data_IF_133873182688
#
_entry.id   IF_133873182688
#
_cell.length_a   1.000
_cell.length_b   1.000
_cell.length_c   1.000
_cell.angle_alpha   90.00
_cell.angle_beta   90.00
_cell.angle_gamma   90.00
#
_symmetry.space_group_name_H-M   'P 1'
#
loop_
_entity.id
_entity.type
_entity.pdbx_description
1 polymer ?
#
# COMPACT_ATOMS: atom_id res chain seq x y z
N UNK A 1 -78.03 -18.32 26.63
CA UNK A 1 -76.84 -18.62 27.74
C UNK A 1 -74.95 -18.75 27.17
N UNK A 2 -74.66 -18.21 27.86
CA UNK A 2 -72.85 -17.86 27.31
C UNK A 2 -72.49 -17.88 25.85
N UNK A 3 -72.37 -16.35 25.41
CA UNK A 3 -71.49 -15.88 24.19
C UNK A 3 -69.95 -15.83 24.89
N UNK A 4 -69.05 -16.16 24.33
CA UNK A 4 -67.74 -16.36 25.06
C UNK A 4 -66.63 -15.43 24.31
N UNK A 5 -66.53 -14.21 24.70
CA UNK A 5 -65.22 -13.53 24.37
C UNK A 5 -64.26 -14.10 24.78
N UNK A 6 -63.41 -14.61 23.64
CA UNK A 6 -61.78 -14.97 23.91
C UNK A 6 -61.02 -13.51 23.35
N UNK A 7 -60.22 -12.99 24.39
CA UNK A 7 -59.07 -12.34 24.75
C UNK A 7 -58.14 -12.88 24.19
N UNK A 8 -57.45 -12.12 23.12
CA UNK A 8 -56.31 -12.91 22.38
C UNK A 8 -54.99 -11.88 23.05
N UNK A 9 -54.41 -11.89 24.22
CA UNK A 9 -53.26 -11.35 24.22
C UNK A 9 -51.75 -11.19 23.13
N UNK A 10 -51.88 -10.27 22.33
CA UNK A 10 -50.57 -10.78 21.36
C UNK A 10 -49.63 -10.30 22.09
N UNK A 11 -48.51 -11.19 22.47
CA UNK A 11 -47.25 -10.38 23.27
C UNK A 11 -46.19 -9.82 21.93
N UNK A 12 -46.19 -8.69 21.77
CA UNK A 12 -45.11 -8.52 20.93
C UNK A 12 -43.83 -8.34 21.62
N UNK A 13 -43.37 -9.97 21.30
CA UNK A 13 -41.51 -9.61 22.02
C UNK A 13 -40.78 -8.50 20.97
N UNK A 14 -40.88 -7.46 20.93
CA UNK A 14 -39.86 -6.49 19.98
C UNK A 14 -38.70 -7.02 20.27
N UNK A 15 -37.96 -7.70 19.35
CA UNK A 15 -36.58 -8.18 19.50
C UNK A 15 -35.66 -6.61 18.79
N UNK A 16 -35.22 -6.05 20.25
CA UNK A 16 -34.61 -4.67 20.43
C UNK A 16 -33.20 -4.97 19.36
N UNK A 17 -33.07 -4.74 17.45
CA UNK A 17 -31.74 -5.26 16.98
C UNK A 17 -30.78 -3.71 17.72
N UNK A 18 -30.09 -3.92 18.62
CA UNK A 18 -29.14 -3.45 18.91
C UNK A 18 -28.47 -3.07 17.48
N UNK A 19 -28.26 -1.87 17.28
CA UNK A 19 -27.05 -1.59 16.36
C UNK A 19 -26.46 -0.95 17.10
N UNK A 20 -24.80 -1.69 16.34
CA UNK A 20 -23.62 -1.54 17.23
C UNK A 20 -23.55 -0.22 16.71
N UNK A 21 -23.13 0.74 17.81
CA UNK A 21 -22.96 1.38 18.50
C UNK A 21 -21.43 2.11 18.21
N UNK A 22 -21.21 2.82 17.30
CA UNK A 22 -19.71 2.97 16.42
C UNK A 22 -18.62 3.41 17.57
N UNK A 23 -17.50 3.20 17.78
CA UNK A 23 -16.89 3.42 18.84
C UNK A 23 -16.18 5.10 18.77
N UNK A 24 -15.65 5.49 19.66
CA UNK A 24 -15.80 7.07 19.70
C UNK A 24 -14.54 7.60 19.21
N UNK A 25 -13.38 6.66 19.63
CA UNK A 25 -11.95 6.41 19.01
C UNK A 25 -11.34 5.72 18.04
N UNK A 26 -12.79 5.13 17.38
CA UNK A 26 -12.68 4.79 15.87
C UNK A 26 -13.62 5.78 14.97
N UNK A 27 -12.77 6.87 14.33
CA UNK A 27 -13.70 7.55 13.31
C UNK A 27 -13.53 6.65 11.78
N UNK A 28 -14.40 7.39 11.05
CA UNK A 28 -14.64 7.12 10.08
C UNK A 28 -13.66 6.81 8.68
N UNK A 29 -12.85 7.56 9.18
CA UNK A 29 -11.31 8.13 8.51
C UNK A 29 -10.09 7.43 8.91
N UNK A 30 -10.48 6.70 10.07
CA UNK A 30 -9.07 5.56 10.87
C UNK A 30 -9.28 4.49 9.81
N UNK A 31 -8.19 4.22 9.24
CA UNK A 31 -7.65 2.57 9.07
C UNK A 31 -8.01 1.90 9.39
N UNK A 32 -8.63 1.28 10.80
CA UNK A 32 -9.13 0.01 11.27
C UNK A 32 -10.90 0.81 11.38
N UNK A 33 -11.10 1.47 11.09
CA UNK A 33 -12.77 1.83 10.87
C UNK A 33 -13.34 0.06 10.21
N UNK A 34 -12.90 0.02 9.14
CA UNK A 34 -14.06 -1.29 8.38
C UNK A 34 -14.01 -2.85 9.45
N UNK A 35 -12.73 -2.53 10.04
CA UNK A 35 -11.86 -4.06 10.23
C UNK A 35 -12.73 -3.96 12.05
N UNK A 36 -12.66 -3.05 12.38
CA UNK A 36 -13.26 -2.81 13.45
C UNK A 36 -14.70 -3.33 13.34
N UNK A 37 -15.44 -2.39 13.06
CA UNK A 37 -16.94 -2.21 12.31
C UNK A 37 -17.73 -4.18 12.42
N UNK A 38 -16.79 -4.57 10.79
CA UNK A 38 -16.97 -6.09 10.52
C UNK A 38 -16.68 -6.93 11.95
N UNK A 39 -15.57 -6.98 12.41
CA UNK A 39 -15.28 -7.67 13.24
C UNK A 39 -16.23 -7.51 14.61
N UNK A 40 -16.98 -6.33 15.12
CA UNK A 40 -18.16 -6.33 16.32
C UNK A 40 -19.27 -6.90 15.53
N UNK A 41 -19.52 -6.73 14.20
CA UNK A 41 -20.93 -7.37 13.27
C UNK A 41 -20.75 -8.79 13.74
N UNK A 42 -19.48 -9.49 13.67
CA UNK A 42 -19.36 -11.15 13.66
C UNK A 42 -19.27 -11.42 15.26
N UNK A 43 -19.38 -9.94 16.30
CA UNK A 43 -19.04 -10.65 17.65
C UNK A 43 -17.75 -11.60 18.24
N UNK A 44 -16.30 -10.88 16.84
CA UNK A 44 -15.44 -11.58 17.33
C UNK A 44 -14.76 -10.37 18.40
N UNK A 45 -14.73 -8.95 18.35
CA UNK A 45 -14.37 -7.69 18.79
C UNK A 45 -16.03 -7.51 19.72
N UNK A 46 -15.15 -6.65 20.55
CA UNK A 46 -16.24 -5.77 21.73
C UNK A 46 -15.10 -4.42 22.64
N UNK A 47 -15.63 -3.17 22.13
CA UNK A 47 -15.56 -1.96 22.75
C UNK A 47 -15.36 -2.50 24.72
N UNK A 48 -15.18 -1.46 25.16
CA UNK A 48 -14.92 -1.08 26.61
C UNK A 48 -16.63 -0.41 26.83
N UNK A 49 -16.78 -0.67 28.48
CA UNK A 49 -17.98 0.02 28.52
C UNK A 49 -17.70 1.60 28.81
N UNK A 50 -16.70 2.14 28.60
CA UNK A 50 -16.48 3.75 28.36
C UNK A 50 -16.88 4.33 26.44
N UNK A 51 -17.30 2.92 25.98
CA UNK A 51 -18.07 3.47 24.53
C UNK A 51 -16.41 3.25 23.62
N UNK A 52 -14.98 2.75 23.88
CA UNK A 52 -14.07 2.91 23.01
C UNK A 52 -13.29 1.64 22.66
N UNK A 53 -13.11 1.63 21.46
CA UNK A 53 -12.54 0.15 21.08
C UNK A 53 -10.68 0.20 21.37
N UNK A 54 -10.10 1.29 21.91
CA UNK A 54 -8.72 1.35 21.93
C UNK A 54 -7.69 0.44 20.94
N UNK A 55 -7.62 1.38 19.93
CA UNK A 55 -6.84 0.61 18.30
C UNK A 55 -6.03 0.48 18.73
N UNK A 56 -4.57 1.22 19.54
CA UNK A 56 -3.93 1.38 19.98
C UNK A 56 -2.84 0.51 20.80
N UNK A 57 -3.92 0.63 21.23
CA UNK A 57 -3.58 -0.96 23.09
C UNK A 57 -3.02 -2.04 22.42
N UNK A 58 -1.94 -2.21 23.07
CA UNK A 58 -1.03 -3.42 23.00
C UNK A 58 -2.04 -4.77 23.53
N UNK A 59 -1.56 -5.77 22.38
CA UNK A 59 -2.55 -6.92 22.67
C UNK A 59 -2.13 -8.00 23.69
N UNK A 60 -2.31 -8.59 24.73
CA UNK A 60 -1.59 -9.55 24.93
C UNK A 60 -2.17 -11.47 24.55
N UNK A 61 -1.15 -11.99 24.93
CA UNK A 61 -1.40 -13.75 23.89
C UNK A 61 -3.14 -14.04 24.40
N UNK A 62 -3.53 -14.23 25.54
CA UNK A 62 -4.62 -14.30 25.60
C UNK A 62 -5.45 -13.71 24.67
N UNK A 63 -5.56 -12.18 24.69
CA UNK A 63 -6.77 -11.66 23.62
C UNK A 63 -6.31 -12.22 22.52
N UNK A 64 -5.43 -12.32 22.20
CA UNK A 64 -4.97 -12.79 20.47
C UNK A 64 -5.73 -13.54 19.87
N UNK A 65 -5.25 -15.12 21.23
CA UNK A 65 -5.80 -16.18 20.96
C UNK A 65 -7.37 -15.81 21.35
N UNK A 66 -8.14 -15.22 21.74
CA UNK A 66 -9.28 -15.16 21.76
C UNK A 66 -10.20 -14.65 20.47
N UNK A 67 -9.69 -13.26 20.25
CA UNK A 67 -10.28 -13.12 18.81
C UNK A 67 -9.50 -14.18 18.04
N UNK A 68 -8.59 -14.46 17.35
CA UNK A 68 -8.50 -15.25 16.31
C UNK A 68 -9.46 -16.73 16.52
N UNK A 69 -9.77 -16.78 17.96
CA UNK A 69 -10.67 -18.05 18.13
C UNK A 69 -11.92 -18.04 18.09
N UNK A 70 -12.75 -16.80 18.33
CA UNK A 70 -13.60 -16.33 17.78
C UNK A 70 -14.21 -16.23 16.37
N UNK A 71 -12.91 -15.53 15.32
CA UNK A 71 -13.13 -15.37 14.26
C UNK A 71 -13.37 -16.28 13.45
N UNK A 72 -12.48 -17.52 13.52
CA UNK A 72 -12.56 -19.08 12.96
C UNK A 72 -13.57 -20.11 13.81
N UNK A 73 -14.30 -19.94 14.48
CA UNK A 73 -15.21 -20.30 15.22
C UNK A 73 -14.96 -21.49 16.05
N UNK A 74 -13.50 -21.17 16.68
CA UNK A 74 -12.77 -22.58 16.67
C UNK A 74 -13.22 -23.36 17.67
N UNK A 75 -13.40 -24.78 17.50
CA UNK A 75 -14.33 -25.78 18.25
C UNK A 75 -12.69 -26.67 18.51
N UNK A 76 -13.08 -28.09 20.00
CA UNK A 76 -12.06 -28.84 20.28
C UNK A 76 -11.90 -29.74 18.73
N UNK A 77 -10.59 -30.35 19.16
CA UNK A 77 -10.57 -31.31 17.70
C UNK A 77 -10.66 -33.09 18.57
N UNK A 78 -11.49 -32.85 20.02
CA UNK A 78 -10.87 -34.21 20.67
C UNK A 78 -10.44 -34.94 21.45
N UNK A 79 -9.26 -34.08 20.99
CA UNK A 79 -8.06 -34.74 20.94
C UNK A 79 -7.65 -34.22 23.12
N UNK A 80 -7.09 -34.82 23.80
CA UNK A 80 -7.14 -33.81 25.20
C UNK A 80 -5.70 -33.78 25.24
N UNK A 81 -5.82 -31.86 25.24
CA UNK A 81 -4.23 -31.78 25.44
C UNK A 81 -4.05 -31.06 27.21
N UNK A 82 -2.98 -31.39 27.30
CA UNK A 82 -2.67 -31.23 29.06
C UNK A 82 -2.79 -29.69 29.13
N UNK A 83 -3.40 -28.78 29.73
CA UNK A 83 -3.37 -27.71 30.54
C UNK A 83 -1.87 -27.38 30.08
N UNK A 84 -1.58 -25.48 30.10
CA UNK A 84 -0.58 -24.70 30.67
C UNK A 84 -0.23 -24.65 32.09
N UNK A 85 1.21 -24.83 32.41
CA UNK A 85 1.16 -24.68 33.86
C UNK A 85 1.03 -23.41 34.37
N UNK A 86 0.83 -21.95 33.72
CA UNK A 86 0.46 -21.08 33.71
C UNK A 86 -1.07 -20.48 33.07
N UNK A 87 -1.68 -21.17 32.97
CA UNK A 87 -3.59 -21.25 32.46
C UNK A 87 -4.00 -21.99 33.10
N UNK A 88 -4.76 -21.68 34.38
CA UNK A 88 -6.03 -22.11 35.14
C UNK A 88 -7.58 -21.94 34.76
N UNK A 89 -8.12 -23.00 34.75
CA UNK A 89 -9.61 -23.22 34.78
C UNK A 89 -10.43 -22.51 34.94
N UNK A 90 -9.88 -21.20 35.44
CA UNK A 90 -10.87 -20.25 36.43
C UNK A 90 -10.41 -18.88 35.33
N UNK A 91 -9.63 -18.78 34.46
CA UNK A 91 -8.85 -17.71 33.67
C UNK A 91 -10.05 -17.56 32.53
N UNK A 92 -10.73 -16.03 32.43
CA UNK A 92 -11.67 -16.07 31.30
C UNK A 92 -11.28 -16.45 29.82
N UNK A 93 -9.63 -16.86 29.75
CA UNK A 93 -9.09 -17.46 28.31
C UNK A 93 -8.89 -18.29 28.50
N UNK A 94 -9.30 -19.42 29.56
CA UNK A 94 -8.64 -20.82 29.32
C UNK A 94 -9.42 -21.68 28.15
N UNK A 95 -10.80 -21.80 28.08
CA UNK A 95 -11.28 -21.91 26.92
C UNK A 95 -10.74 -22.00 25.13
N UNK A 96 -10.46 -20.59 25.49
CA UNK A 96 -10.36 -20.13 23.75
C UNK A 96 -8.50 -20.69 23.70
N UNK A 97 -7.53 -20.83 24.89
CA UNK A 97 -6.58 -21.52 24.93
C UNK A 97 -6.04 -23.17 24.43
N UNK A 98 -7.40 -23.79 25.43
CA UNK A 98 -7.64 -25.01 25.45
C UNK A 98 -7.91 -25.41 23.82
N UNK A 99 -8.76 -24.63 23.63
CA UNK A 99 -9.65 -24.67 21.91
C UNK A 99 -8.18 -25.02 20.36
N UNK A 100 -7.65 -23.56 20.71
CA UNK A 100 -6.27 -23.45 20.40
C UNK A 100 -5.27 -24.83 20.36
N UNK A 101 -4.78 -24.89 21.06
CA UNK A 101 -4.12 -25.84 21.68
C UNK A 101 -4.60 -27.45 20.92
N UNK A 102 -6.11 -27.77 21.14
CA UNK A 102 -5.96 -28.77 20.56
C UNK A 102 -6.13 -29.28 19.02
N UNK A 103 -6.14 -27.92 18.72
CA UNK A 103 -5.79 -28.08 17.03
C UNK A 103 -4.65 -27.44 16.62
N UNK A 104 -3.57 -27.35 17.62
CA UNK A 104 -2.24 -26.37 17.15
C UNK A 104 -1.91 -25.78 16.81
N UNK A 105 -2.90 -24.62 16.55
CA UNK A 105 -2.79 -22.92 16.70
C UNK A 105 -1.79 -22.75 17.61
N UNK A 106 -1.50 -23.32 18.89
CA UNK A 106 -0.38 -22.53 19.68
C UNK A 106 -0.01 -24.09 20.45
N UNK A 107 1.43 -24.09 20.81
CA UNK A 107 2.32 -25.26 21.45
C UNK A 107 2.73 -24.98 22.88
N UNK A 108 2.35 -23.52 22.96
CA UNK A 108 3.38 -22.95 24.15
C UNK A 108 5.00 -22.60 23.93
N UNK A 109 5.56 -22.27 24.45
CA UNK A 109 7.05 -22.20 24.63
C UNK A 109 7.73 -23.53 25.04
N UNK A 110 8.94 -23.09 24.76
CA UNK A 110 10.22 -24.52 25.31
C UNK A 110 10.18 -24.54 27.00
N UNK A 111 9.19 -23.61 27.33
CA UNK A 111 9.50 -23.88 29.03
C UNK A 111 8.04 -24.42 29.09
N UNK A 112 7.24 -24.65 28.54
CA UNK A 112 5.71 -25.37 28.44
C UNK A 112 4.87 -24.67 29.11
N UNK A 113 5.63 -23.61 29.10
CA UNK A 113 3.99 -22.25 29.24
C UNK A 113 3.62 -21.82 28.14
N UNK A 114 1.78 -21.09 28.17
CA UNK A 114 1.63 -20.14 27.27
C UNK A 114 2.06 -18.78 27.43
N UNK A 115 2.23 -18.19 27.99
CA UNK A 115 2.60 -16.77 28.61
C UNK A 115 1.30 -15.61 28.62
N UNK A 116 0.78 -15.58 28.67
CA UNK A 116 -0.83 -15.24 28.72
C UNK A 116 -0.91 -13.98 28.88
N UNK A 117 -0.10 -13.20 29.61
CA UNK A 117 0.00 -11.81 29.51
C UNK A 117 1.62 -11.39 28.92
N UNK A 118 1.77 -11.97 28.17
CA UNK A 118 2.98 -10.96 27.20
C UNK A 118 2.34 -10.90 25.75
N UNK A 119 3.14 -9.66 25.42
CA UNK A 119 2.07 -9.07 24.27
C UNK A 119 2.70 -9.83 23.30
N UNK A 120 1.49 -9.77 21.99
CA UNK A 120 2.31 -10.58 20.81
C UNK A 120 2.86 -9.89 19.95
N UNK A 121 3.89 -10.16 19.32
CA UNK A 121 4.06 -10.01 17.98
C UNK A 121 3.58 -10.39 16.71
N UNK A 122 4.02 -9.39 15.38
CA UNK A 122 3.31 -9.52 14.34
C UNK A 122 3.27 -11.05 13.48
N UNK A 123 4.46 -11.76 13.51
CA UNK A 123 5.00 -13.32 13.46
C UNK A 123 3.70 -14.21 14.11
N UNK A 124 3.40 -14.08 15.19
CA UNK A 124 3.17 -14.61 16.12
C UNK A 124 1.36 -14.68 15.84
N UNK A 125 1.24 -13.46 15.52
CA UNK A 125 -0.53 -12.87 15.69
C UNK A 125 -1.00 -13.83 13.87
N UNK A 126 -0.17 -13.54 12.91
CA UNK A 126 -0.25 -14.32 11.58
C UNK A 126 -0.15 -15.70 11.75
N UNK A 127 0.52 -16.15 12.57
CA UNK A 127 0.42 -17.79 12.32
C UNK A 127 -0.80 -18.04 12.90
N UNK A 128 -0.97 -18.05 14.33
CA UNK A 128 -2.17 -18.00 15.17
C UNK A 128 -3.57 -17.61 14.13
N UNK A 129 -3.79 -16.67 13.65
CA UNK A 129 -4.87 -16.57 12.70
C UNK A 129 -4.56 -17.40 11.04
N UNK A 130 -3.94 -17.46 10.78
CA UNK A 130 -3.92 -18.30 9.51
C UNK A 130 -4.09 -19.94 10.02
N UNK A 131 -3.20 -20.65 11.37
CA UNK A 131 -3.55 -22.08 11.67
C UNK A 131 -5.08 -21.99 12.22
N UNK A 132 -5.47 -20.85 12.74
CA UNK A 132 -7.07 -21.12 13.23
C UNK A 132 -8.10 -20.87 12.32
N UNK A 133 -8.12 -20.57 10.75
CA UNK A 133 -8.25 -20.41 9.69
C UNK A 133 -7.90 -21.59 9.08
N UNK A 134 -7.13 -22.61 9.37
CA UNK A 134 -6.89 -23.18 8.59
C UNK A 134 -6.27 -23.47 7.19
N UNK A 135 -5.75 -21.84 6.42
CA UNK A 135 -5.60 -21.71 5.71
C UNK A 135 -3.63 -22.66 5.19
N UNK A 136 -3.94 -22.94 3.69
CA UNK A 136 -2.82 -23.78 3.16
C UNK A 136 -1.42 -22.89 3.10
N UNK A 137 -0.48 -22.88 3.87
CA UNK A 137 0.72 -22.30 3.82
C UNK A 137 1.82 -23.27 3.09
N UNK A 138 2.63 -22.35 2.51
CA UNK A 138 4.17 -22.64 2.22
C UNK A 138 4.99 -23.99 3.03
N UNK A 139 5.18 -24.92 2.84
CA UNK A 139 6.29 -25.77 3.54
C UNK A 139 7.62 -25.06 3.41
N UNK A 140 8.07 -24.94 2.36
CA UNK A 140 9.39 -24.25 2.49
C UNK A 140 9.49 -23.22 1.40
N UNK A 141 9.79 -21.81 1.47
CA UNK A 141 10.31 -21.03 0.80
C UNK A 141 11.43 -20.74 -0.10
N UNK A 142 11.69 -20.73 -1.06
CA UNK A 142 12.56 -20.35 -2.04
C UNK A 142 13.75 -19.37 -2.20
N UNK A 143 12.99 -18.33 -1.58
CA UNK A 143 13.78 -16.86 -1.89
C UNK A 143 13.43 -15.69 -0.56
N UNK A 144 14.10 -15.04 -0.11
CA UNK A 144 13.67 -14.19 0.99
C UNK A 144 12.23 -13.22 0.23
N UNK A 145 11.07 -13.26 0.81
CA UNK A 145 9.87 -12.88 0.83
C UNK A 145 9.87 -11.45 1.15
N UNK A 146 9.96 -10.69 1.89
CA UNK A 146 10.50 -8.88 2.12
C UNK A 146 11.89 -8.80 2.54
N UNK A 147 11.79 -7.51 2.96
CA UNK A 147 13.51 -7.13 3.07
C UNK A 147 14.38 -7.53 4.36
N UNK A 148 13.46 -7.64 5.42
CA UNK A 148 13.03 -8.45 6.71
C UNK A 148 12.11 -9.90 7.32
N UNK A 149 12.33 -10.68 5.83
CA UNK A 149 12.12 -11.63 6.28
C UNK A 149 12.51 -12.62 5.04
N UNK A 150 13.52 -13.78 5.72
CA UNK A 150 14.34 -14.63 5.06
C UNK A 150 13.39 -16.01 4.79
N UNK A 151 13.92 -16.71 3.87
CA UNK A 151 13.36 -17.71 3.40
C UNK A 151 13.34 -18.95 4.76
N UNK A 152 14.43 -19.08 5.24
CA UNK A 152 14.66 -19.79 6.44
C UNK A 152 14.01 -19.13 7.78
N UNK A 153 13.61 -18.35 7.58
CA UNK A 153 12.72 -18.33 8.92
C UNK A 153 11.49 -18.70 9.24
N UNK A 154 11.13 -19.47 10.17
CA UNK A 154 10.19 -20.28 10.76
C UNK A 154 8.46 -19.43 10.12
N UNK A 155 8.71 -18.58 10.30
CA UNK A 155 7.67 -17.37 10.08
C UNK A 155 7.78 -17.20 8.47
N UNK A 156 8.53 -17.52 7.79
CA UNK A 156 8.41 -17.12 6.34
C UNK A 156 7.48 -17.60 5.48
N UNK A 157 6.72 -18.98 5.56
CA UNK A 157 5.84 -19.72 4.69
C UNK A 157 4.14 -18.56 5.16
N UNK A 158 4.17 -17.84 6.34
CA UNK A 158 3.20 -17.04 6.77
C UNK A 158 2.97 -15.85 6.10
N UNK A 159 4.30 -15.34 5.85
CA UNK A 159 4.67 -13.99 5.18
C UNK A 159 4.30 -14.23 3.63
N UNK A 160 4.95 -15.28 3.05
CA UNK A 160 4.06 -15.77 1.89
C UNK A 160 2.70 -15.83 1.73
N UNK A 161 2.07 -16.23 2.66
CA UNK A 161 0.64 -16.52 2.21
C UNK A 161 0.16 -15.00 2.32
N UNK A 162 0.60 -13.94 3.10
CA UNK A 162 0.22 -12.94 3.44
C UNK A 162 0.85 -11.93 2.37
N UNK A 163 1.53 -11.75 1.76
CA UNK A 163 1.88 -11.01 0.79
C UNK A 163 0.98 -11.70 -0.30
N UNK A 164 0.57 -12.99 -0.57
CA UNK A 164 0.27 -13.44 -1.99
C UNK A 164 -1.44 -13.09 -1.69
N UNK A 165 -2.02 -13.33 -0.60
CA UNK A 165 -3.68 -12.75 -0.63
C UNK A 165 -3.63 -11.24 -0.14
N UNK A 166 -2.64 -10.24 -0.07
CA UNK A 166 -2.73 -8.89 0.31
C UNK A 166 -3.50 -8.32 1.51
N UNK A 167 -2.57 -9.42 2.67
CA UNK A 167 -2.81 -9.40 4.29
C UNK A 167 -2.28 -8.56 4.40
N UNK A 168 -0.56 -8.26 3.88
CA UNK A 168 0.53 -7.78 4.38
C UNK A 168 1.10 -6.94 3.28
N UNK A 169 1.30 -5.69 4.18
CA UNK A 169 1.71 -4.60 2.94
C UNK A 169 2.82 -4.00 3.73
N UNK A 170 4.32 -3.78 2.69
CA UNK A 170 5.61 -3.92 3.05
C UNK A 170 5.36 -2.39 3.26
N UNK A 171 6.43 -1.69 4.03
CA UNK A 171 6.77 -0.29 4.26
C UNK A 171 7.40 0.24 2.38
N UNK A 172 8.04 1.67 2.92
CA UNK A 172 8.72 2.40 1.82
C UNK A 172 10.19 1.88 1.54
N UNK A 173 10.26 1.31 2.80
CA UNK A 173 11.93 0.35 2.79
C UNK A 173 11.41 -1.00 2.30
N UNK A 174 10.67 -1.58 2.46
CA UNK A 174 10.12 -3.14 1.90
C UNK A 174 10.24 -4.12 3.05
N UNK A 175 9.96 -3.21 4.24
CA UNK A 175 10.34 -4.10 5.71
C UNK A 175 8.65 -4.45 6.33
N UNK A 176 8.30 -5.14 6.62
CA UNK A 176 7.24 -5.74 7.19
C UNK A 176 7.56 -5.63 8.81
N UNK A 177 8.09 -5.63 9.40
CA UNK A 177 8.76 -5.91 10.85
C UNK A 177 8.53 -6.98 11.67
N UNK A 178 8.65 -7.95 11.56
CA UNK A 178 7.89 -9.17 12.06
C UNK A 178 7.94 -9.59 13.66
N UNK A 179 8.53 -8.79 14.32
CA UNK A 179 9.18 -8.77 15.47
C UNK A 179 8.28 -7.49 16.38
N UNK A 180 7.69 -6.59 15.56
CA UNK A 180 6.71 -5.73 16.00
C UNK A 180 5.66 -6.16 16.83
N UNK A 181 5.23 -5.06 17.96
CA UNK A 181 4.64 -5.77 18.92
C UNK A 181 2.83 -5.04 18.53
N UNK A 182 2.31 -5.72 18.44
CA UNK A 182 0.58 -5.64 17.76
C UNK A 182 0.01 -4.85 18.20
N UNK A 183 -1.01 -3.75 17.81
CA UNK A 183 -1.94 -3.48 18.35
C UNK A 183 -3.03 -4.20 18.40
N UNK A 184 -4.51 -3.58 19.31
CA UNK A 184 -5.52 -4.02 19.06
C UNK A 184 -6.00 -3.86 17.69
N UNK A 185 -5.78 -2.30 17.08
CA UNK A 185 -6.27 -2.25 15.45
C UNK A 185 -5.27 -2.98 14.82
N UNK A 186 -4.22 -3.22 14.90
CA UNK A 186 -3.63 -3.91 13.80
C UNK A 186 -3.58 -5.76 13.90
N UNK A 187 -4.24 -6.36 14.78
CA UNK A 187 -4.50 -7.74 15.02
C UNK A 187 -6.06 -7.73 14.60
N UNK A 188 -6.93 -6.82 14.54
CA UNK A 188 -8.46 -6.53 13.96
C UNK A 188 -8.30 -6.64 12.33
N UNK A 189 -7.41 -5.75 12.02
CA UNK A 189 -6.70 -5.45 11.02
C UNK A 189 -6.46 -7.32 9.96
N UNK A 190 -5.36 -7.85 10.82
CA UNK A 190 -5.20 -8.83 10.64
C UNK A 190 -6.01 -10.27 9.98
N UNK A 191 -7.25 -10.21 11.05
CA UNK A 191 -7.64 -10.85 11.29
C UNK A 191 -9.18 -10.42 10.40
N UNK A 192 -9.42 -9.10 10.23
CA UNK A 192 -10.55 -9.27 9.26
C UNK A 192 -10.08 -9.24 7.95
N UNK A 193 -9.21 -8.99 7.31
CA UNK A 193 -8.42 -9.07 6.09
C UNK A 193 -8.64 -10.70 5.63
N UNK A 194 -8.32 -12.13 6.91
CA UNK A 194 -8.50 -13.01 6.51
C UNK A 194 -9.47 -13.40 6.71
N UNK A 195 -10.50 -12.77 7.28
CA UNK A 195 -11.99 -13.77 7.46
C UNK A 195 -12.65 -13.22 5.43
N UNK A 196 -12.44 -12.35 5.24
CA UNK A 196 -12.40 -12.30 4.21
C UNK A 196 -11.96 -12.89 2.93
N UNK A 197 -10.68 -13.30 2.70
CA UNK A 197 -10.11 -14.08 2.30
C UNK A 197 -10.86 -15.47 2.11
N UNK A 198 -10.95 -15.97 3.29
CA UNK A 198 -11.66 -17.29 3.75
C UNK A 198 -12.99 -17.18 3.25
N UNK A 199 -14.08 -16.39 3.20
CA UNK A 199 -15.14 -16.29 2.73
C UNK A 199 -15.18 -16.54 1.50
N UNK A 200 -14.50 -15.15 0.78
CA UNK A 200 -14.25 -14.89 -0.64
C UNK A 200 -13.36 -15.84 -1.69
N UNK A 201 -12.61 -16.53 -0.89
CA UNK A 201 -11.70 -17.74 -1.24
C UNK A 201 -10.40 -16.81 -2.25
N UNK A 202 -10.25 -15.24 -2.85
CA UNK A 202 -9.92 -14.40 -3.07
C UNK A 202 -8.85 -13.55 -2.57
N UNK A 203 -8.06 -13.50 -3.02
CA UNK A 203 -6.93 -12.40 -2.13
C UNK A 203 -7.89 -10.72 -1.73
N UNK A 204 -7.60 -10.37 -0.48
CA UNK A 204 -8.09 -9.03 0.28
C UNK A 204 -8.22 -8.08 -1.28
N UNK A 205 -9.14 -7.41 -1.08
CA UNK A 205 -9.08 -6.18 -1.86
C UNK A 205 -8.69 -4.67 -1.08
N UNK A 206 -7.60 -4.71 -1.05
CA UNK A 206 -7.00 -3.67 -0.30
C UNK A 206 -7.09 -2.21 -0.66
N UNK A 207 -8.27 -2.05 -1.85
CA UNK A 207 -7.96 -0.85 -2.32
C UNK A 207 -9.43 -0.15 -1.41
N UNK A 208 -10.05 -1.00 -1.12
CA UNK A 208 -11.38 -0.54 0.11
C UNK A 208 -11.21 0.06 1.19
N UNK A 209 -10.09 0.08 1.83
CA UNK A 209 -9.65 0.35 2.83
C UNK A 209 -8.28 1.30 2.47
N UNK A 210 -8.09 2.29 1.50
CA UNK A 210 -7.25 2.86 1.11
C UNK A 210 -8.15 4.36 0.75
N UNK A 211 -7.40 5.76 0.87
CA UNK A 211 -8.22 6.52 1.03
C UNK A 211 -8.32 7.27 -0.70
N UNK A 212 -9.11 7.81 -0.65
CA UNK A 212 -9.83 8.04 -2.24
C UNK A 212 -8.62 9.52 -2.37
N UNK A 213 -8.56 9.80 -3.61
CA UNK A 213 -7.75 10.53 -4.48
C UNK A 213 -8.11 10.96 -5.57
N UNK A 214 -8.16 12.46 -5.54
CA UNK A 214 -9.08 12.90 -6.73
C UNK A 214 -8.43 14.47 -7.52
N UNK A 215 -7.96 13.85 -8.90
CA UNK A 215 -7.55 15.00 -9.50
C UNK A 215 -8.18 15.57 -10.78
N UNK A 216 -8.96 16.84 -10.52
CA UNK A 216 -10.10 17.15 -11.40
C UNK A 216 -9.53 17.71 -12.46
N UNK A 217 -8.51 18.28 -12.81
CA UNK A 217 -7.70 18.76 -13.83
C UNK A 217 -7.97 17.85 -14.99
N UNK A 218 -7.60 16.44 -14.71
CA UNK A 218 -7.33 15.03 -15.69
C UNK A 218 -9.00 14.08 -15.15
N UNK A 219 -9.77 15.13 -14.48
CA UNK A 219 -10.77 14.07 -14.46
C UNK A 219 -11.25 12.87 -13.88
N UNK A 220 -9.96 12.54 -12.98
CA UNK A 220 -9.97 11.37 -12.10
C UNK A 220 -9.96 11.14 -10.83
N UNK A 221 -11.01 9.58 -10.40
CA UNK A 221 -10.71 9.23 -8.96
C UNK A 221 -9.95 8.00 -8.57
N UNK A 222 -9.51 8.00 -7.82
CA UNK A 222 -8.62 6.41 -7.39
C UNK A 222 -8.40 6.26 -6.16
N UNK A 223 -8.61 4.95 -5.27
CA UNK A 223 -7.99 5.11 -4.15
C UNK A 223 -6.88 4.50 -4.04
N UNK A 224 -5.69 5.49 -2.96
CA UNK A 224 -4.30 4.98 -2.89
C UNK A 224 -3.59 4.96 -1.37
N UNK A 225 -2.89 3.97 -1.14
CA UNK A 225 -2.15 4.34 0.38
C UNK A 225 -1.06 4.98 0.25
N UNK A 226 -1.60 6.23 1.20
CA UNK A 226 -0.48 7.81 1.17
C UNK A 226 0.88 6.65 2.21
N UNK A 227 0.87 6.36 3.03
CA UNK A 227 1.53 5.00 3.31
C UNK A 227 3.03 4.38 2.96
N UNK A 228 2.50 4.39 1.65
CA UNK A 228 3.55 3.77 0.67
C UNK A 228 3.68 5.01 -0.55
N UNK A 229 2.96 5.10 -1.10
CA UNK A 229 2.78 5.97 -2.00
C UNK A 229 3.33 7.34 -2.06
N UNK A 230 4.10 7.83 -3.00
CA UNK A 230 4.58 9.43 -3.01
C UNK A 230 3.75 9.73 -4.10
N UNK A 231 2.81 11.21 -4.18
CA UNK A 231 1.71 11.99 -5.32
C UNK A 231 2.77 12.99 -5.55
N UNK A 232 3.36 13.05 -6.85
CA UNK A 232 3.57 14.27 -7.31
C UNK A 232 2.40 15.02 -8.30
N UNK A 233 1.99 15.99 -8.27
CA UNK A 233 1.03 16.53 -9.03
C UNK A 233 1.67 17.66 -9.88
N UNK A 234 0.96 17.65 -11.00
CA UNK A 234 1.45 19.42 -12.20
C UNK A 234 -0.22 19.87 -12.39
N UNK A 235 0.17 20.43 -13.12
CA UNK A 235 -1.58 20.90 -14.60
C UNK A 235 -1.93 19.98 -14.73
N UNK A 236 -0.95 19.11 -15.93
CA UNK A 236 -1.22 18.27 -16.84
C UNK A 236 -1.30 17.25 -16.35
N UNK A 237 -0.66 16.64 -15.40
CA UNK A 237 0.05 15.27 -14.80
C UNK A 237 0.09 15.02 -13.32
N UNK A 238 -0.14 14.07 -13.22
CA UNK A 238 0.16 13.41 -11.57
C UNK A 238 0.96 11.73 -12.08
N UNK A 239 2.21 11.98 -11.15
CA UNK A 239 2.08 10.96 -10.60
C UNK A 239 2.18 10.12 -9.03
N UNK A 240 1.72 8.58 -9.12
CA UNK A 240 1.99 8.05 -8.04
C UNK A 240 3.37 7.20 -7.80
N UNK A 241 4.03 7.44 -7.03
CA UNK A 241 5.52 6.31 -7.13
C UNK A 241 5.53 5.74 -5.78
N UNK A 242 6.20 4.53 -5.71
CA UNK A 242 6.63 3.70 -4.24
C UNK A 242 8.50 3.59 -4.80
N UNK A 243 8.41 4.55 -3.23
CA UNK A 243 10.28 4.96 -4.14
C UNK A 243 11.11 3.23 -3.48
N UNK A 244 11.99 3.04 -4.01
CA UNK A 244 13.33 1.89 -3.63
C UNK A 244 14.45 2.53 -2.24
N UNK A 245 13.83 2.64 -1.15
CA UNK A 245 14.36 3.28 0.05
C UNK A 245 15.95 2.76 0.12
N UNK A 246 16.13 1.12 -0.37
CA UNK A 246 17.55 0.81 -0.25
C UNK A 246 18.40 1.54 -1.55
N UNK A 247 17.82 1.82 -2.31
CA UNK A 247 18.84 3.13 -3.61
C UNK A 247 18.79 4.35 -3.65
N UNK A 248 17.61 4.52 -2.24
CA UNK A 248 17.48 5.91 -2.34
C UNK A 248 17.27 6.84 -3.38
N UNK A 249 15.83 5.71 -3.59
CA UNK A 249 15.03 6.38 -5.14
C UNK A 249 14.59 7.45 -4.17
N UNK A 250 15.17 8.64 -5.08
CA UNK A 250 14.10 10.28 -4.96
C UNK A 250 13.54 10.60 -5.75
N UNK A 251 13.64 10.21 -7.34
CA UNK A 251 12.82 10.47 -8.59
C UNK A 251 11.79 9.35 -8.99
N UNK A 252 10.54 9.70 -8.95
CA UNK A 252 9.98 8.98 -10.31
C UNK A 252 10.27 8.52 -11.56
N UNK A 253 11.30 9.07 -11.96
CA UNK A 253 12.09 8.99 -13.65
C UNK A 253 12.37 7.26 -13.61
N UNK A 254 13.16 7.14 -12.83
CA UNK A 254 13.69 5.87 -13.04
C UNK A 254 13.33 4.36 -12.15
N UNK A 255 13.16 3.59 -12.73
CA UNK A 255 12.41 2.37 -11.89
C UNK A 255 13.68 1.82 -11.40
N UNK A 256 13.52 1.06 -10.29
CA UNK A 256 14.54 0.83 -9.48
C UNK A 256 13.74 -1.03 -9.30
N UNK A 257 14.50 -1.86 -8.89
CA UNK A 257 14.24 -3.75 -9.10
C UNK A 257 12.77 -3.54 -7.48
N UNK A 258 12.96 -2.17 -6.69
CA UNK A 258 11.65 -2.85 -5.51
C UNK A 258 10.50 -1.12 -5.75
N UNK A 259 10.81 -0.55 -6.51
CA UNK A 259 9.55 0.53 -6.97
C UNK A 259 8.96 0.25 -7.85
N UNK A 260 7.97 1.48 -8.13
CA UNK A 260 7.21 1.37 -9.07
C UNK A 260 6.28 2.48 -9.13
N UNK A 261 5.61 2.81 -10.04
CA UNK A 261 4.84 4.10 -10.74
C UNK A 261 3.64 4.09 -11.35
N UNK A 262 2.80 4.72 -11.67
CA UNK A 262 1.79 5.07 -12.11
C UNK A 262 1.56 7.00 -12.61
N UNK A 263 1.92 6.80 -13.61
CA UNK A 263 1.88 8.36 -14.23
C UNK A 263 0.86 8.48 -15.04
N UNK A 264 -0.70 9.67 -14.84
CA UNK A 264 -1.20 9.70 -15.39
C UNK A 264 -1.15 11.30 -16.66
N UNK A 265 -1.39 11.47 -17.36
CA UNK A 265 -1.08 12.62 -18.39
C UNK A 265 -2.43 12.99 -19.24
N UNK A 266 -2.67 13.70 -20.45
CA UNK A 266 -3.22 14.42 -21.16
C UNK A 266 -2.64 14.49 -22.52
N UNK A 267 -2.85 12.95 -23.57
CA UNK A 267 -2.75 13.66 -24.74
C UNK A 267 -3.60 14.34 -25.57
N UNK A 268 -3.39 15.60 -25.87
CA UNK A 268 -4.85 16.65 -26.42
C UNK A 268 -4.42 15.61 -27.39
N UNK A 269 -4.30 15.09 -28.33
CA UNK A 269 -4.99 14.41 -29.65
C UNK A 269 -4.08 15.80 -30.91
N UNK A 270 -3.40 16.34 -30.82
CA UNK A 270 -3.25 17.47 -32.01
C UNK A 270 -2.97 17.32 -33.51
N UNK A 271 -3.04 15.44 -33.30
CA UNK A 271 -3.22 15.72 -35.16
C UNK A 271 -4.58 15.03 -35.57
N UNK A 272 -5.60 15.53 -34.42
CA UNK A 272 -7.33 15.35 -34.98
C UNK A 272 -7.67 14.08 -34.67
N UNK A 273 -7.31 13.07 -34.32
CA UNK A 273 -7.38 11.43 -35.15
C UNK A 273 -8.63 11.28 -34.16
N UNK A 274 -9.20 10.09 -34.90
CA UNK A 274 -10.65 9.60 -34.17
C UNK A 274 -10.07 8.46 -33.27
N UNK A 275 -10.84 8.32 -32.33
CA UNK A 275 -10.10 7.10 -31.17
C UNK A 275 -9.77 5.37 -32.54
N UNK A 276 -10.49 5.28 -33.20
CA UNK A 276 -9.91 4.17 -33.84
C UNK A 276 -8.84 4.53 -34.52
N UNK A 277 -8.70 5.56 -35.43
CA UNK A 277 -7.37 5.93 -35.56
C UNK A 277 -6.14 6.04 -34.81
N UNK A 278 -6.24 6.76 -33.44
CA UNK A 278 -5.38 6.70 -32.13
C UNK A 278 -4.98 5.67 -32.05
N UNK A 279 -5.82 4.70 -31.82
CA UNK A 279 -5.38 3.05 -30.99
C UNK A 279 -4.98 2.44 -32.09
N UNK A 280 -5.48 2.53 -33.27
CA UNK A 280 -4.47 1.58 -34.51
C UNK A 280 -2.90 2.26 -34.15
N UNK A 281 -2.73 3.47 -34.05
CA UNK A 281 -1.23 3.78 -34.59
C UNK A 281 -0.77 3.58 -33.22
N UNK A 282 -1.31 3.55 -31.81
CA UNK A 282 -1.07 2.67 -30.84
C UNK A 282 -0.26 1.59 -30.78
N UNK A 283 -0.89 0.60 -31.18
CA UNK A 283 -0.61 -0.75 -31.39
C UNK A 283 0.20 -1.12 -32.51
N UNK A 284 0.26 -0.20 -33.91
CA UNK A 284 0.91 -0.22 -34.49
C UNK A 284 2.67 0.32 -33.64
N UNK A 285 2.98 1.35 -33.10
CA UNK A 285 3.95 1.70 -32.80
C UNK A 285 4.55 1.13 -31.90
N UNK A 286 3.70 0.09 -31.16
CA UNK A 286 4.00 -0.37 -29.52
C UNK A 286 3.46 -2.32 -30.14
N UNK A 287 4.15 -2.68 -31.19
CA UNK A 287 3.88 -3.86 -31.56
C UNK A 287 4.34 -5.33 -31.22
N UNK A 288 5.56 -5.05 -30.26
CA UNK A 288 5.65 -5.72 -29.32
C UNK A 288 4.66 -6.00 -27.46
N UNK A 289 3.67 -5.40 -27.40
CA UNK A 289 2.69 -5.85 -26.53
C UNK A 289 1.07 -6.66 -26.30
N UNK A 290 0.97 -7.10 -26.20
CA UNK A 290 -0.56 -7.64 -25.78
C UNK A 290 -1.51 -6.62 -25.73
N UNK A 291 -2.16 -6.35 -26.79
CA UNK A 291 -3.49 -5.14 -26.91
C UNK A 291 -4.81 -5.46 -26.50
N UNK A 292 -5.77 -4.91 -26.15
CA UNK A 292 -6.94 -5.40 -25.43
C UNK A 292 -7.66 -4.10 -25.10
N UNK A 293 -8.75 -3.82 -25.91
CA UNK A 293 -9.68 -2.69 -25.89
C UNK A 293 -10.35 -3.37 -24.56
N UNK A 294 -11.10 -2.38 -24.02
CA UNK A 294 -11.62 -2.72 -22.75
C UNK A 294 -12.80 -1.12 -22.62
N UNK A 295 -13.79 -1.16 -21.69
CA UNK A 295 -14.68 0.10 -21.30
C UNK A 295 -14.12 0.59 -19.44
N UNK A 296 -13.65 1.50 -19.41
CA UNK A 296 -13.71 1.84 -18.05
C UNK A 296 -14.54 3.25 -17.77
N UNK A 297 -15.15 3.30 -17.01
CA UNK A 297 -16.31 4.82 -16.39
C UNK A 297 -16.82 4.73 -17.84
N UNK A 298 -17.30 4.09 -18.52
CA UNK A 298 -18.44 4.22 -19.78
C UNK A 298 -17.58 4.88 -20.76
N UNK A 299 -15.86 4.71 -21.28
CA UNK A 299 -15.46 5.35 -21.93
C UNK A 299 -14.17 4.16 -22.57
N UNK A 300 -14.13 3.94 -24.23
CA UNK A 300 -13.67 3.01 -24.47
C UNK A 300 -11.65 3.36 -24.31
N UNK A 301 -11.44 2.71 -24.01
CA UNK A 301 -9.81 2.40 -23.69
C UNK A 301 -9.29 1.33 -24.42
N UNK A 302 -8.27 1.47 -24.59
CA UNK A 302 -7.12 0.15 -25.61
C UNK A 302 -6.12 0.21 -23.62
N UNK A 303 -5.74 -1.17 -23.86
CA UNK A 303 -4.22 -1.59 -22.69
C UNK A 303 -3.36 -2.44 -23.68
N UNK A 304 -2.84 -1.53 -23.46
CA UNK A 304 -1.05 -2.53 -23.42
C UNK A 304 -0.28 -3.58 -22.47
N UNK A 305 -0.10 -4.60 -22.75
CA UNK A 305 0.49 -5.34 -21.52
C UNK A 305 2.26 -5.33 -22.37
N UNK A 306 2.94 -5.22 -21.68
CA UNK A 306 4.49 -5.71 -21.69
C UNK A 306 5.01 -6.20 -20.43
N UNK A 307 4.51 -7.93 -20.97
CA UNK A 307 4.76 -8.60 -19.29
C UNK A 307 6.39 -8.70 -19.03
N UNK A 308 7.45 -8.70 -20.46
CA UNK A 308 8.79 -8.56 -20.16
C UNK A 308 9.52 -7.47 -20.10
N UNK A 309 8.84 -6.35 -19.92
CA UNK A 309 8.92 -5.05 -19.40
C UNK A 309 8.15 -4.18 -18.03
N UNK A 310 7.27 -5.30 -17.73
CA UNK A 310 6.77 -5.25 -16.75
C UNK A 310 5.75 -3.74 -16.46
N UNK A 311 5.61 -3.32 -17.50
CA UNK A 311 4.68 -2.10 -18.10
C UNK A 311 3.38 -2.38 -18.34
N UNK A 312 1.85 -1.99 -17.97
CA UNK A 312 1.20 -1.84 -18.76
C UNK A 312 0.84 -0.40 -19.03
N UNK A 313 0.07 -0.07 -20.12
CA UNK A 313 0.12 1.50 -20.63
C UNK A 313 -1.81 1.47 -21.68
N UNK A 314 -2.43 1.78 -20.24
CA UNK A 314 -3.60 2.69 -20.62
C UNK A 314 -4.16 3.89 -21.55
N UNK A 315 -4.89 4.00 -22.19
CA UNK A 315 -5.62 5.04 -23.61
C UNK A 315 -6.45 5.14 -23.24
N UNK A 316 -7.40 5.94 -22.55
CA UNK A 316 -8.84 6.40 -22.40
C UNK A 316 -9.11 7.64 -23.33
N UNK A 317 -10.42 7.07 -24.24
CA UNK A 317 -10.87 8.20 -24.89
C UNK A 317 -11.53 9.30 -24.36
N UNK A 318 -11.27 10.39 -24.16
CA UNK A 318 -11.71 11.71 -23.53
C UNK A 318 -12.92 12.45 -24.26
N UNK A 319 -14.42 12.95 -24.09
CA UNK A 319 -15.15 13.63 -24.52
C UNK A 319 -14.62 14.80 -25.59
N UNK A 320 -13.62 15.11 -25.13
CA UNK A 320 -13.36 16.61 -26.06
C UNK A 320 -12.53 15.96 -27.23
N UNK A 321 -11.86 15.06 -27.43
CA UNK A 321 -11.20 14.10 -28.09
C UNK A 321 -9.63 14.34 -27.71
N UNK A 322 -9.55 14.39 -26.50
CA UNK A 322 -8.18 13.83 -25.60
C UNK A 322 -8.07 12.22 -25.59
N UNK A 323 -6.97 11.75 -25.23
CA UNK A 323 -6.72 10.67 -24.43
C UNK A 323 -5.87 10.85 -23.15
N UNK A 324 -7.14 10.63 -22.22
CA UNK A 324 -5.79 10.04 -20.38
C UNK A 324 -5.13 8.87 -20.98
N UNK A 325 -4.00 9.06 -21.21
CA UNK A 325 -2.93 8.18 -20.51
C UNK A 325 -2.43 7.81 -19.33
N UNK A 326 -1.86 6.48 -19.27
CA UNK A 326 -1.52 5.77 -17.85
C UNK A 326 -0.35 5.08 -18.53
N UNK A 327 0.22 5.20 -17.73
CA UNK A 327 1.67 4.75 -17.98
C UNK A 327 1.85 4.06 -16.24
N UNK A 328 2.28 2.46 -16.98
CA UNK A 328 2.58 2.31 -15.39
C UNK A 328 3.77 0.90 -15.46
N UNK A 329 4.72 1.38 -14.28
CA UNK A 329 6.07 0.09 -14.54
C UNK A 329 6.19 -0.09 -12.95
N UNK A 330 6.79 -1.08 -12.93
CA UNK A 330 7.27 -1.75 -11.12
C UNK A 330 8.52 -2.63 -12.00
N UNK A 331 9.36 -3.15 -10.68
CA UNK A 331 10.56 -3.09 -10.95
C UNK A 331 10.70 -4.63 -10.60
N UNK A 332 11.88 -5.32 -11.12
CA UNK A 332 11.69 -6.69 -10.77
C UNK A 332 12.68 -7.56 -9.80
N UNK A 333 12.66 -6.90 -8.50
CA UNK A 333 13.00 -7.12 -7.40
C UNK A 333 11.77 -8.31 -6.25
N UNK A 334 12.42 -8.92 -5.23
CA UNK A 334 10.98 -9.16 -3.95
C UNK A 334 10.29 -8.78 -4.11
N UNK A 335 10.12 -7.23 -4.34
CA UNK A 335 8.50 -6.65 -4.23
C UNK A 335 7.92 -6.27 -5.33
N UNK A 336 8.27 -6.57 -6.39
CA UNK A 336 7.85 -6.48 -7.57
C UNK A 336 6.52 -6.66 -7.68
N UNK A 337 6.11 -8.11 -7.23
CA UNK A 337 4.98 -8.63 -7.34
C UNK A 337 3.93 -7.70 -6.53
N UNK A 338 4.52 -7.66 -5.03
CA UNK A 338 3.91 -6.84 -4.43
C UNK A 338 3.33 -5.63 -4.72
N UNK A 339 4.27 -4.71 -6.07
CA UNK A 339 3.96 -3.37 -6.12
C UNK A 339 3.03 -3.69 -7.60
N UNK A 340 3.01 -4.62 -8.26
CA UNK A 340 2.27 -5.07 -9.10
C UNK A 340 0.46 -5.60 -8.88
N UNK A 341 0.51 -5.85 -7.96
CA UNK A 341 -0.70 -5.84 -7.51
C UNK A 341 -1.69 -4.74 -7.04
N UNK A 342 -0.45 -3.75 -6.12
CA UNK A 342 -0.99 -2.27 -5.36
C UNK A 342 -1.55 -1.37 -6.86
N UNK A 343 -0.40 -1.83 -8.22
CA UNK A 343 -0.40 -0.64 -9.22
C UNK A 343 -2.31 -1.40 -9.70
N UNK A 344 -2.52 -2.66 -9.47
CA UNK A 344 -3.70 -3.20 -10.19
C UNK A 344 -4.97 -3.04 -9.13
N UNK A 345 -4.16 -2.40 -8.22
CA UNK A 345 -5.59 -1.76 -6.99
C UNK A 345 -6.12 -0.91 -7.45
N UNK A 346 -5.21 0.43 -7.23
CA UNK A 346 -5.01 1.75 -7.81
C UNK A 346 -6.13 1.66 -9.09
N UNK A 347 -5.67 0.87 -10.08
CA UNK A 347 -6.51 1.13 -11.00
C UNK A 347 -7.38 0.21 -10.91
N UNK A 348 -7.91 -0.89 -10.34
CA UNK A 348 -9.51 -0.96 -10.44
C UNK A 348 -9.92 -0.28 -10.02
N UNK A 349 -9.82 1.26 -8.82
CA UNK A 349 -10.31 1.89 -8.14
C UNK A 349 -11.07 3.55 -8.84
N UNK A 350 -10.02 3.17 -10.13
CA UNK A 350 -9.91 4.25 -11.26
C UNK A 350 -11.45 4.99 -11.76
N UNK A 351 -12.03 6.03 -11.31
CA UNK A 351 -13.04 6.54 -11.99
C UNK A 351 -12.46 7.65 -12.92
N UNK A 352 -13.07 7.58 -14.31
CA UNK A 352 -12.53 8.46 -15.18
C UNK A 352 -13.62 9.42 -15.78
N UNK A 353 -13.84 10.96 -15.86
CA UNK A 353 -15.02 11.46 -16.29
C UNK A 353 -14.69 12.72 -15.32
N UNK A 354 -16.14 13.86 -15.18
CA UNK A 354 -16.22 14.64 -14.34
C UNK A 354 -15.87 14.37 -13.14
N UNK A 355 -15.35 14.88 -12.29
CA UNK A 355 -15.68 14.31 -10.52
C UNK A 355 -14.83 15.42 -9.80
N UNK A 356 -15.96 15.35 -8.62
CA UNK A 356 -16.09 17.14 -8.00
C UNK A 356 -15.35 16.39 -6.60
N UNK A 357 -14.64 17.82 -6.33
CA UNK A 357 -13.54 17.52 -5.20
C UNK A 357 -14.59 17.66 -3.68
N UNK A 358 -14.92 17.02 -3.38
CA UNK A 358 -15.57 16.96 -1.99
C UNK A 358 -14.41 17.44 -0.79
N UNK A 359 -14.98 18.12 0.15
CA UNK A 359 -13.73 19.01 0.95
C UNK A 359 -13.69 18.11 2.06
N UNK A 360 -14.33 16.55 2.42
CA UNK A 360 -14.20 15.67 3.05
C UNK A 360 -13.03 14.97 2.77
N UNK A 361 -12.05 14.56 1.49
CA UNK A 361 -11.06 14.51 0.88
C UNK A 361 -9.88 14.51 1.22
N UNK A 362 -9.06 13.70 1.67
CA UNK A 362 -8.18 14.12 2.44
C UNK A 362 -6.82 14.85 1.45
N UNK A 363 -7.21 14.52 -0.11
CA UNK A 363 -6.11 14.50 -0.87
C UNK A 363 -7.00 15.24 -2.35
N UNK A 364 -7.77 16.37 -2.30
CA UNK A 364 -8.51 17.72 -3.02
C UNK A 364 -7.92 18.62 -3.78
N UNK A 365 -6.90 18.10 -4.32
CA UNK A 365 -5.54 19.02 -4.76
C UNK A 365 -4.64 18.80 -3.73
N UNK A 366 -3.64 18.58 -3.90
CA UNK A 366 -2.56 18.57 -3.09
C UNK A 366 -2.04 20.17 -2.90
N UNK A 367 -2.80 20.65 -1.69
CA UNK A 367 -2.67 22.06 -0.86
C UNK A 367 -0.92 22.43 -1.05
N UNK A 368 -0.80 23.27 -2.32
CA UNK A 368 0.74 24.15 -3.07
C UNK A 368 1.89 23.71 -1.83
N UNK A 369 2.33 22.33 -2.62
CA UNK A 369 3.70 22.08 -2.93
C UNK A 369 4.09 23.54 -3.37
N UNK A 370 4.63 24.31 -2.71
CA UNK A 370 5.17 25.66 -2.40
C UNK A 370 5.19 26.08 -4.14
N UNK A 371 4.28 26.43 -5.09
CA UNK A 371 4.20 26.82 -6.53
C UNK A 371 5.74 26.10 -7.24
N UNK A 372 5.89 24.68 -7.06
CA UNK A 372 7.02 24.12 -7.62
C UNK A 372 7.27 24.40 -9.08
N UNK A 373 8.29 24.92 -10.11
CA UNK A 373 8.23 24.71 -11.07
C UNK A 373 8.42 22.85 -11.27
N UNK A 374 7.21 22.32 -12.50
CA UNK A 374 7.53 21.26 -12.72
C UNK A 374 8.82 20.39 -12.80
N UNK A 375 9.23 19.53 -12.48
CA UNK A 375 10.27 18.61 -12.23
C UNK A 375 10.72 18.88 -13.95
N UNK A 376 10.05 18.89 -15.14
CA UNK A 376 10.28 18.93 -16.14
C UNK A 376 10.95 20.24 -16.45
N UNK A 377 10.53 21.53 -16.30
CA UNK A 377 10.56 23.20 -16.05
C UNK A 377 11.70 23.47 -15.32
N UNK A 378 11.50 22.65 -14.42
CA UNK A 378 13.19 22.67 -13.35
C UNK A 378 14.90 22.11 -14.18
N UNK A 379 13.91 20.99 -14.67
CA UNK A 379 15.31 20.41 -15.52
C UNK A 379 15.64 21.43 -16.87
N UNK A 380 14.59 21.96 -17.23
CA UNK A 380 14.87 22.60 -18.56
C UNK A 380 15.75 24.13 -18.24
N UNK A 381 15.32 25.01 -17.42
CA UNK A 381 16.21 25.82 -16.54
C UNK A 381 17.30 25.40 -16.60
N UNK A 382 17.66 24.41 -15.68
CA UNK A 382 18.82 24.16 -15.23
C UNK A 382 19.67 23.44 -16.23
N UNK A 383 19.23 22.86 -17.69
CA UNK A 383 20.21 22.50 -18.54
C UNK A 383 20.56 24.04 -19.35
N UNK A 384 19.30 24.97 -19.34
CA UNK A 384 20.02 25.91 -20.23
C UNK A 384 20.74 26.70 -19.92
N UNK A 385 21.33 26.69 -18.15
CA UNK A 385 22.05 27.01 -17.37
C UNK A 385 23.34 26.67 -17.40
N UNK A 386 23.58 25.05 -18.05
CA UNK A 386 24.49 24.26 -16.93
C UNK A 386 25.81 24.57 -17.74
N UNK A 387 26.55 25.04 -18.85
CA UNK A 387 27.52 25.69 -19.70
C UNK A 387 27.64 26.96 -19.03
N UNK A 388 27.03 27.80 -18.65
CA UNK A 388 26.76 29.38 -18.41
C UNK A 388 27.55 29.61 -17.61
N UNK A 389 28.60 30.77 -17.45
CA UNK A 389 29.36 31.03 -16.38
C UNK A 389 28.78 31.88 -15.71
N UNK A 390 29.08 31.88 -14.65
CA UNK A 390 28.12 32.97 -13.61
C UNK A 390 26.89 32.54 -13.35
N UNK A 391 26.05 31.05 -13.61
CA UNK A 391 24.73 30.23 -13.35
C UNK A 391 24.99 29.50 -12.74
N UNK A 392 25.96 28.75 -12.02
CA UNK A 392 26.06 27.24 -11.38
C UNK A 392 24.72 27.36 -9.95
N UNK A 393 25.53 28.62 -9.34
CA UNK A 393 24.63 28.89 -8.24
C UNK A 393 22.98 28.68 -8.21
N UNK A 394 22.99 29.78 -9.38
CA UNK A 394 21.75 30.19 -9.85
C UNK A 394 20.91 28.69 -9.76
N UNK A 395 21.60 27.41 -10.81
CA UNK A 395 21.14 26.75 -11.14
C UNK A 395 20.69 25.54 -9.97
N UNK A 396 21.94 25.37 -9.61
CA UNK A 396 21.70 24.80 -7.82
C UNK A 396 20.71 24.81 -7.29
N UNK A 397 20.85 26.54 -7.34
CA UNK A 397 19.26 26.69 -6.53
C UNK A 397 17.92 26.40 -6.59
N UNK A 398 17.69 25.69 -8.10
CA UNK A 398 16.72 25.38 -8.53
C UNK A 398 16.09 23.89 -8.34
N UNK A 399 17.26 23.15 -7.35
CA UNK A 399 17.44 22.01 -6.97
C UNK A 399 17.15 21.97 -5.56
N UNK A 400 15.82 21.03 -5.16
CA UNK A 400 15.81 22.10 -3.52
C UNK A 400 16.08 20.70 -2.48
N UNK A 401 16.26 19.58 -3.43
CA UNK A 401 16.81 17.70 -2.56
C UNK A 401 18.39 17.90 -3.17
N UNK A 402 19.23 18.84 -4.13
CA UNK A 402 20.77 18.52 -4.08
C UNK A 402 20.90 17.85 -2.72
N UNK A 403 22.09 16.79 -2.82
CA UNK A 403 22.58 16.10 -1.89
C UNK A 403 24.34 16.61 -2.59
N UNK A 404 25.08 16.67 -1.79
CA UNK A 404 26.66 17.10 -1.58
C UNK A 404 27.04 15.24 -1.45
N UNK A 405 27.65 14.84 -2.57
CA UNK A 405 28.20 13.79 -2.74
C UNK A 405 29.89 13.54 -2.83
N UNK A 406 30.22 14.28 -2.92
CA UNK A 406 31.44 14.47 -2.65
C UNK A 406 32.64 16.59 -3.33
N UNK A 407 33.65 16.24 -2.41
CA UNK A 407 34.07 17.63 -2.35
C UNK A 407 35.42 17.53 -2.93
N UNK A 408 36.11 17.95 -4.26
CA UNK A 408 37.54 18.28 -4.39
C UNK A 408 38.53 19.47 -4.64
N UNK A 409 39.35 19.61 -3.47
CA UNK A 409 40.11 20.33 -3.25
C UNK A 409 40.63 21.11 -4.24
N UNK A 410 41.24 20.54 -4.93
CA UNK A 410 41.85 20.64 -6.08
C UNK A 410 42.30 19.18 -7.05
N UNK A 411 41.80 19.67 -8.22
CA UNK A 411 41.71 19.20 -9.43
C UNK A 411 43.48 19.85 -9.90
N UNK A 412 44.49 18.62 -10.67
CA UNK A 412 44.73 19.31 -11.99
C UNK A 412 44.47 19.80 -12.74
N UNK A 413 44.35 21.33 -13.00
CA UNK A 413 43.78 21.90 -13.81
C UNK A 413 42.83 23.34 -13.62
N UNK A 414 42.24 23.13 -12.78
CA UNK A 414 40.58 24.22 -12.62
C UNK A 414 40.67 23.98 -11.13
N UNK A 415 40.01 25.14 -10.66
CA UNK A 415 40.04 25.17 -9.04
C UNK A 415 38.81 24.23 -8.73
N UNK A 416 38.29 24.47 -6.99
CA UNK A 416 37.69 23.52 -6.31
C UNK A 416 36.53 23.40 -6.89
N UNK A 417 35.86 21.88 -6.64
CA UNK A 417 35.12 21.74 -7.09
C UNK A 417 34.19 20.69 -6.29
N UNK A 418 32.85 20.59 -6.73
CA UNK A 418 31.76 20.28 -5.68
C UNK A 418 30.62 19.37 -6.60
N UNK A 419 30.41 17.96 -5.99
CA UNK A 419 29.74 17.28 -7.05
C UNK A 419 28.07 16.98 -5.86
N UNK A 420 26.90 17.14 -7.06
CA UNK A 420 26.08 17.42 -6.10
C UNK A 420 25.19 16.19 -6.92
N UNK A 421 24.33 15.53 -6.39
CA UNK A 421 23.65 14.52 -6.79
C UNK A 421 21.57 15.16 -6.04
N UNK A 422 21.23 15.66 -7.46
CA UNK A 422 19.67 15.86 -7.17
C UNK A 422 19.00 14.88 -7.91
N UNK A 423 17.92 14.68 -6.83
CA UNK A 423 17.37 13.31 -6.28
C UNK A 423 16.06 13.39 -7.09
N UNK A 424 15.34 14.71 -7.48
CA UNK A 424 14.48 15.04 -8.07
C UNK A 424 14.68 14.94 -9.81
N UNK A 425 15.85 15.53 -10.25
CA UNK A 425 16.05 15.40 -11.89
C UNK A 425 16.74 14.22 -11.96
N UNK A 426 17.40 13.50 -10.82
CA UNK A 426 18.13 12.22 -11.28
C UNK A 426 19.58 12.23 -11.47
N UNK A 427 20.19 13.61 -11.77
CA UNK A 427 20.91 13.85 -12.14
C UNK A 427 22.26 14.16 -11.38
N UNK A 428 23.46 13.88 -11.50
CA UNK A 428 24.91 14.30 -10.72
C UNK A 428 25.63 14.99 -11.95
N UNK A 429 25.51 16.70 -10.98
CA UNK A 429 26.01 17.70 -11.16
C UNK A 429 27.18 18.35 -10.95
N UNK A 430 28.61 18.54 -11.76
CA UNK A 430 29.58 18.68 -11.27
C UNK A 430 29.56 19.87 -10.79
N UNK A 431 29.51 21.18 -9.86
CA UNK A 431 29.99 22.49 -9.68
C UNK A 431 31.11 22.68 -9.76
N UNK A 432 31.63 23.91 -10.53
CA UNK A 432 32.85 24.29 -10.66
C UNK A 432 33.06 25.70 -9.63
N UNK A 433 33.28 25.90 -8.33
CA UNK A 433 33.38 26.97 -7.90
C UNK A 433 34.09 28.31 -8.32
N UNK A 434 35.48 28.07 -9.57
CA UNK A 434 35.92 28.75 -9.75
C UNK A 434 35.23 29.49 -11.06
N UNK A 435 34.89 29.19 -11.81
CA UNK A 435 33.92 29.43 -12.93
C UNK A 435 32.31 29.60 -12.77
N UNK A 436 32.15 29.43 -12.13
CA UNK A 436 30.68 29.32 -11.13
C UNK A 436 29.52 28.37 -12.17
N UNK A 437 29.81 27.33 -12.85
CA UNK A 437 29.06 26.76 -13.81
C UNK A 437 28.77 25.16 -13.49
N UNK A 438 27.94 24.41 -13.85
CA UNK A 438 27.42 23.07 -13.59
C UNK A 438 28.05 21.70 -15.08
N UNK A 439 28.06 21.16 -14.65
CA UNK A 439 28.20 20.24 -15.47
C UNK A 439 27.48 18.84 -15.49
N UNK A 440 26.65 18.48 -16.32
CA UNK A 440 25.97 16.90 -16.22
C UNK A 440 27.14 15.98 -16.33
N UNK A 441 27.18 14.89 -15.17
CA UNK A 441 28.06 13.23 -15.47
C UNK A 441 26.69 12.44 -14.96
N UNK A 442 25.99 12.39 -16.73
CA UNK A 442 24.68 11.28 -16.82
C UNK A 442 25.11 9.72 -17.03
N UNK A 443 26.52 9.40 -16.29
CA UNK A 443 26.69 8.17 -16.17
C UNK A 443 27.35 7.61 -14.85
N UNK A 444 27.49 8.30 -13.53
CA UNK A 444 28.19 7.88 -12.97
C UNK A 444 29.64 7.59 -12.83
N UNK A 445 30.54 7.92 -13.92
CA UNK A 445 31.85 7.73 -14.32
C UNK A 445 32.48 8.53 -14.09
N UNK A 446 33.33 8.75 -13.05
CA UNK A 446 34.32 9.78 -13.30
C UNK A 446 35.34 10.12 -14.47
N UNK A 447 34.98 10.70 -15.08
CA UNK A 447 36.17 10.68 -16.02
C UNK A 447 36.87 11.32 -15.24
N UNK A 448 38.12 10.64 -15.07
CA UNK A 448 39.75 11.19 -14.43
C UNK A 448 39.96 12.54 -15.17
N UNK A 449 40.52 13.55 -14.78
CA UNK A 449 40.82 14.79 -15.79
C UNK A 449 41.79 14.69 -15.84
#
# INVERSE_FOLDING_TARGET
MKNLILFLSLFLIGASVGFAESYKDVSTDSKYYEAVEYLTEKGVVNGYADGTFKPDVLVNRAEAIKMVALAFALSPSGSEVRAFPDVRSTDWFYDFVMKAASRSVVSGYNDGSFKPGQTVNFAESLKMALLAGEFQVPDSVSSDVYRDVRSSDWFAGYFVFGRDNNIIQSNLEGKVVPDKLMSRGEIAEVVYRMMEVKQSGNAFRVEKTWESFVKPELGIKLNLDNSVWRVNSGEEDVIFWRADGLNNQFSPGLIYDNSGRIWFTIDKNSSEKSKDQYFNNIKSIFSGGAAKEFVISGRDALELVFPTERRVDWYIAMPDGSFLVVYTEFGKGVLGGEIKKNIEAMLRSLVVGAVECDESSVNCGVEDAEQSDSTTDILSKVFANILVEGKGMESLNLLDDKVIIETDVIGVGTGPVDYYYSAEVGYTFKYERAADVILDKRTGSSSQF
#
